data_IF_836711731093
#
_entry.id   IF_836711731093
#
_cell.length_a   1.000
_cell.length_b   1.000
_cell.length_c   1.000
_cell.angle_alpha   90.00
_cell.angle_beta   90.00
_cell.angle_gamma   90.00
#
_symmetry.space_group_name_H-M   'P 1'
#
loop_
_entity.id
_entity.type
_entity.pdbx_description
1 polymer ?
#
# COMPACT_ATOMS: atom_id res chain seq x y z
N UNK A 1 -31.14 -68.64 -8.21
CA UNK A 1 -29.80 -69.01 -7.44
C UNK A 1 -28.75 -68.48 -7.56
N UNK A 2 -27.90 -67.94 -6.99
CA UNK A 2 -26.70 -67.32 -6.73
C UNK A 2 -25.83 -67.16 -8.29
N UNK A 3 -25.80 -65.84 -8.43
CA UNK A 3 -24.82 -65.66 -9.55
C UNK A 3 -23.55 -64.79 -8.51
N UNK A 4 -22.62 -65.46 -8.36
CA UNK A 4 -21.68 -65.09 -7.57
C UNK A 4 -20.76 -63.73 -8.02
N UNK A 5 -19.77 -62.75 -7.29
CA UNK A 5 -19.78 -61.21 -7.81
C UNK A 5 -17.96 -62.12 -7.10
N UNK A 6 -17.54 -61.82 -8.39
CA UNK A 6 -16.07 -61.78 -7.72
C UNK A 6 -15.28 -60.37 -7.08
N UNK A 7 -14.82 -60.39 -6.25
CA UNK A 7 -14.58 -59.11 -5.10
C UNK A 7 -13.11 -58.60 -6.45
N UNK A 8 -13.69 -57.29 -7.29
CA UNK A 8 -12.40 -56.21 -7.83
C UNK A 8 -11.91 -55.56 -6.77
N UNK A 9 -11.21 -55.76 -6.03
CA UNK A 9 -10.26 -54.88 -4.61
C UNK A 9 -10.22 -53.27 -6.06
N UNK A 10 -10.86 -52.48 -5.95
CA UNK A 10 -10.90 -50.66 -5.98
C UNK A 10 -9.40 -50.51 -5.36
N UNK A 11 -8.35 -50.79 -5.53
CA UNK A 11 -7.09 -49.72 -5.02
C UNK A 11 -7.80 -48.03 -5.32
N UNK A 12 -8.30 -47.87 -4.30
CA UNK A 12 -8.31 -45.92 -4.37
C UNK A 12 -7.20 -45.60 -3.80
N UNK A 13 -6.45 -45.25 -4.92
CA UNK A 13 -4.78 -44.56 -4.25
C UNK A 13 -5.60 -43.49 -4.05
N UNK A 14 -5.40 -43.06 -2.66
CA UNK A 14 -5.35 -42.04 -2.35
C UNK A 14 -3.91 -41.61 -2.14
N UNK A 15 -3.88 -40.34 -3.17
CA UNK A 15 -3.17 -39.39 -3.38
C UNK A 15 -3.56 -38.20 -2.27
N UNK A 16 -2.72 -37.91 -1.57
CA UNK A 16 -2.63 -37.15 -0.35
C UNK A 16 -2.29 -35.76 -1.03
N UNK A 17 -3.85 -35.32 -1.84
CA UNK A 17 -3.46 -33.84 -2.20
C UNK A 17 -3.23 -32.93 -0.73
N UNK A 18 -2.01 -32.82 -0.67
CA UNK A 18 -1.59 -31.93 0.39
C UNK A 18 -1.99 -29.83 0.18
N UNK A 19 -3.01 -30.09 0.38
CA UNK A 19 -3.55 -28.49 0.58
C UNK A 19 -2.90 -28.21 1.61
N UNK A 20 -1.81 -27.17 0.84
CA UNK A 20 -0.90 -26.68 1.76
C UNK A 20 -2.08 -25.14 2.10
N UNK A 21 -2.34 -25.36 3.06
CA UNK A 21 -3.36 -24.05 2.75
C UNK A 21 -2.37 -22.71 3.49
N UNK A 22 -2.28 -21.98 1.70
CA UNK A 22 -1.46 -20.88 1.67
C UNK A 22 -1.66 -19.45 3.20
N UNK A 23 -2.68 -19.74 4.18
CA UNK A 23 -3.13 -19.42 5.39
C UNK A 23 -1.90 -19.27 6.43
N UNK A 24 -0.92 -19.63 6.25
CA UNK A 24 0.34 -18.64 6.67
C UNK A 24 1.06 -17.86 5.85
N UNK A 25 -0.30 -17.05 5.61
CA UNK A 25 0.49 -15.45 4.99
C UNK A 25 1.45 -14.91 5.92
N UNK A 26 3.16 -15.18 5.28
CA UNK A 26 4.03 -14.45 6.04
C UNK A 26 3.82 -13.40 6.83
N UNK A 27 4.52 -13.00 7.73
CA UNK A 27 3.70 -11.46 8.44
C UNK A 27 5.07 -10.69 8.04
N UNK A 28 4.74 -10.33 6.58
CA UNK A 28 5.13 -9.50 5.76
C UNK A 28 4.44 -8.18 5.34
N UNK A 29 4.97 -7.55 5.48
CA UNK A 29 4.18 -5.78 5.27
C UNK A 29 3.46 -6.22 3.78
N UNK A 30 2.01 -5.61 3.91
CA UNK A 30 1.69 -5.01 2.28
C UNK A 30 2.25 -4.26 1.58
N UNK A 31 2.70 -4.35 0.73
CA UNK A 31 4.14 -3.42 0.03
C UNK A 31 3.44 -1.65 -0.01
N UNK A 32 1.87 -2.10 -0.53
CA UNK A 32 1.14 -0.73 -0.72
C UNK A 32 0.71 -0.16 0.45
N UNK A 33 1.19 -0.43 1.74
CA UNK A 33 0.60 -0.33 2.93
C UNK A 33 1.99 0.56 3.23
N UNK A 34 2.81 0.04 3.00
CA UNK A 34 4.31 0.28 3.51
C UNK A 34 4.76 1.14 2.62
N UNK A 35 4.62 1.49 1.24
CA UNK A 35 4.95 2.18 0.64
C UNK A 35 4.04 3.77 0.90
N UNK A 36 2.89 3.54 0.87
CA UNK A 36 2.39 4.93 1.81
C UNK A 36 2.75 5.24 3.36
N UNK A 37 2.90 4.09 3.91
CA UNK A 37 3.96 5.00 5.43
C UNK A 37 4.90 5.03 4.87
N UNK A 38 6.00 4.81 4.11
CA UNK A 38 7.13 5.63 3.94
C UNK A 38 6.74 7.21 3.30
N UNK A 39 5.95 7.41 2.50
CA UNK A 39 5.25 8.69 2.05
C UNK A 39 4.76 9.60 2.99
N UNK A 40 4.38 8.72 4.00
CA UNK A 40 3.25 9.82 5.05
C UNK A 40 3.29 9.56 6.01
N UNK A 41 4.82 9.16 6.81
CA UNK A 41 5.74 8.86 8.26
C UNK A 41 4.52 8.13 8.84
N UNK A 42 3.93 7.34 8.71
CA UNK A 42 2.77 6.65 9.51
C UNK A 42 3.78 4.95 9.54
N UNK A 43 3.23 3.97 11.00
CA UNK A 43 3.22 2.95 11.34
C UNK A 43 2.92 1.96 9.78
N UNK A 44 3.54 1.12 9.24
CA UNK A 44 2.38 0.09 8.53
C UNK A 44 2.51 -1.19 9.41
N UNK A 45 1.06 -1.73 9.03
CA UNK A 45 0.73 -2.76 10.02
C UNK A 45 1.32 -4.06 8.73
N UNK A 46 1.14 -5.56 9.37
CA UNK A 46 1.36 -6.35 8.34
C UNK A 46 0.45 -7.33 8.10
N UNK A 47 0.17 -8.15 7.40
CA UNK A 47 -0.95 -8.84 7.08
C UNK A 47 -1.98 -8.33 6.35
N UNK A 48 -2.74 -8.72 6.36
CA UNK A 48 -4.31 -8.23 5.38
C UNK A 48 -4.90 -6.79 5.81
N UNK A 49 -5.05 -5.99 4.91
CA UNK A 49 -5.50 -4.71 5.39
C UNK A 49 -6.44 -4.21 5.05
N UNK A 50 -8.00 -4.12 5.62
CA UNK A 50 -9.02 -3.30 4.83
C UNK A 50 -8.52 -1.83 5.12
N UNK A 51 -8.71 -1.42 6.14
CA UNK A 51 -8.06 0.08 6.45
C UNK A 51 -7.26 0.11 7.92
N UNK A 52 -6.63 1.75 7.90
CA UNK A 52 -5.83 1.69 8.98
C UNK A 52 -6.15 3.53 9.17
N UNK A 53 -6.70 3.44 11.03
CA UNK A 53 -6.07 4.70 11.26
C UNK A 53 -5.14 4.56 11.87
N UNK A 54 -4.32 6.03 12.11
CA UNK A 54 -3.14 6.39 12.56
C UNK A 54 -3.51 7.52 12.98
N UNK A 55 -3.28 7.89 14.87
CA UNK A 55 -3.36 9.45 15.10
C UNK A 55 -1.48 9.23 16.10
N UNK A 56 -0.90 10.33 15.60
CA UNK A 56 0.23 10.71 16.37
C UNK A 56 -0.02 12.01 17.43
N UNK A 57 0.54 11.93 18.69
CA UNK A 57 0.38 12.78 19.64
C UNK A 57 1.88 13.12 19.86
N UNK A 58 1.75 14.72 19.94
CA UNK A 58 3.29 15.70 20.67
C UNK A 58 3.19 15.10 22.32
N UNK A 59 4.21 15.56 22.79
CA UNK A 59 4.21 15.56 24.24
C UNK A 59 3.34 15.93 25.10
N UNK A 60 2.83 17.12 24.72
CA UNK A 60 1.74 18.07 25.32
C UNK A 60 0.15 17.23 25.24
N UNK A 61 0.05 16.03 24.29
CA UNK A 61 -0.90 15.06 24.00
C UNK A 61 -2.14 15.98 22.88
N UNK A 62 -1.63 17.28 22.49
CA UNK A 62 -1.55 17.44 21.31
C UNK A 62 -1.67 17.01 20.14
N UNK A 63 -2.57 16.86 18.81
CA UNK A 63 -2.79 15.98 17.78
C UNK A 63 -1.77 16.18 16.67
N UNK A 64 -0.45 15.45 16.50
CA UNK A 64 0.82 16.19 15.46
C UNK A 64 0.21 16.15 14.33
N UNK A 65 -0.22 14.61 13.85
CA UNK A 65 -1.10 14.25 12.43
C UNK A 65 -2.39 13.19 13.04
N UNK A 66 -2.80 13.09 11.97
CA UNK A 66 -4.17 12.11 11.64
C UNK A 66 -4.08 11.53 10.56
N UNK A 67 -3.92 10.24 9.73
CA UNK A 67 -4.05 9.59 9.11
C UNK A 67 -4.99 8.97 8.91
N UNK A 68 -5.78 8.43 7.61
CA UNK A 68 -6.63 7.30 7.41
C UNK A 68 -6.94 6.42 5.87
N UNK A 69 -6.05 5.69 5.64
CA UNK A 69 -6.14 4.75 4.52
C UNK A 69 -6.88 3.53 4.49
N UNK A 70 -7.72 3.42 3.41
CA UNK A 70 -9.05 2.69 3.24
C UNK A 70 -8.12 1.72 1.84
N UNK A 71 -7.91 0.22 2.04
CA UNK A 71 -7.73 -0.44 0.85
C UNK A 71 -8.41 -1.31 -0.01
N UNK A 72 -9.50 -0.82 -1.06
CA UNK A 72 -10.11 -1.73 -1.72
C UNK A 72 -10.08 -3.19 -1.73
N UNK A 73 -11.24 -3.84 -2.00
CA UNK A 73 -11.29 -5.17 -2.21
C UNK A 73 -10.36 -6.22 -3.01
N UNK A 74 -10.10 -5.44 -4.10
CA UNK A 74 -8.93 -5.64 -5.12
C UNK A 74 -7.47 -5.29 -4.30
N UNK A 75 -7.04 -4.77 -3.16
CA UNK A 75 -5.97 -4.67 -2.98
C UNK A 75 -5.42 -3.45 -3.22
N UNK A 76 -5.80 -2.39 -3.74
CA UNK A 76 -5.26 -1.43 -4.05
C UNK A 76 -5.88 -0.39 -3.18
N UNK A 77 -5.27 0.97 -2.85
CA UNK A 77 -5.64 1.97 -2.44
C UNK A 77 -7.11 2.73 -3.09
N UNK A 78 -7.89 2.32 -1.86
CA UNK A 78 -8.67 2.79 -2.30
C UNK A 78 -9.12 4.96 -2.28
N UNK A 79 -8.79 4.66 -0.46
CA UNK A 79 -8.38 6.76 -0.29
C UNK A 79 -7.57 6.49 0.70
N UNK A 80 -7.04 7.85 0.43
CA UNK A 80 -5.87 7.81 1.82
C UNK A 80 -6.48 9.56 2.48
N UNK A 81 -6.07 10.03 3.64
CA UNK A 81 -6.34 11.12 4.01
C UNK A 81 -5.28 11.56 4.93
N UNK A 82 -4.80 12.24 5.30
CA UNK A 82 -3.57 12.68 5.89
C UNK A 82 -3.68 14.43 6.27
N UNK A 83 -3.86 14.60 8.09
CA UNK A 83 -3.62 15.96 8.00
C UNK A 83 -2.59 15.89 8.99
N UNK A 84 -1.77 16.77 8.92
CA UNK A 84 -1.11 17.25 10.23
C UNK A 84 -0.71 18.43 10.32
N UNK A 85 -1.16 19.18 11.25
CA UNK A 85 -1.22 20.59 11.72
C UNK A 85 0.01 20.99 11.96
N UNK A 86 0.01 22.47 11.78
CA UNK A 86 1.28 22.82 11.93
C UNK A 86 2.16 23.28 12.87
N UNK A 87 3.15 22.52 13.37
CA UNK A 87 3.16 22.49 14.53
C UNK A 87 4.81 23.38 14.59
N UNK A 88 5.42 24.27 15.72
CA UNK A 88 6.12 25.63 15.25
C UNK A 88 7.27 24.90 15.34
N UNK A 89 7.59 23.41 16.08
CA UNK A 89 8.44 23.22 16.81
C UNK A 89 8.71 21.80 15.85
N UNK A 90 8.04 21.00 14.89
CA UNK A 90 7.81 20.09 14.49
C UNK A 90 7.73 19.93 12.40
N UNK A 91 6.98 21.07 12.68
CA UNK A 91 6.79 21.49 11.09
C UNK A 91 6.07 22.66 10.55
N UNK A 92 7.13 23.52 10.03
CA UNK A 92 6.67 24.93 9.69
C UNK A 92 5.56 25.47 8.68
N UNK A 93 4.37 24.14 8.18
CA UNK A 93 3.82 24.13 7.35
C UNK A 93 2.46 23.34 8.14
N UNK A 94 1.28 23.40 7.90
CA UNK A 94 0.13 22.62 7.50
C UNK A 94 0.32 21.61 6.14
N UNK A 95 0.37 20.25 6.49
CA UNK A 95 0.55 19.70 5.57
C UNK A 95 -0.81 18.67 5.36
N UNK A 96 -1.83 18.71 4.42
CA UNK A 96 -3.18 18.22 4.20
C UNK A 96 -2.91 17.46 2.86
N UNK A 97 -3.39 15.76 2.89
CA UNK A 97 -3.76 15.42 1.72
C UNK A 97 -5.39 14.36 1.94
N UNK A 98 -5.82 14.72 0.35
CA UNK A 98 -7.09 14.26 0.62
C UNK A 98 -7.04 13.36 -0.66
N UNK A 99 -7.30 11.82 -1.12
CA UNK A 99 -7.19 11.64 -2.06
C UNK A 99 -8.39 9.95 -1.74
N UNK A 100 -8.91 10.06 -3.47
CA UNK A 100 -10.15 9.10 -3.22
C UNK A 100 -9.73 8.43 -4.71
N UNK A 101 -10.12 6.41 -4.61
CA UNK A 101 -10.02 6.20 -5.74
C UNK A 101 -10.95 6.43 -7.24
N UNK A 102 -10.71 7.19 -8.49
CA UNK A 102 -11.02 6.91 -9.27
C UNK A 102 -10.83 6.29 -11.02
N UNK A 103 -10.75 5.41 -10.92
CA UNK A 103 -10.45 3.87 -12.10
C UNK A 103 -9.17 3.75 -11.19
N UNK A 104 -7.78 3.79 -12.31
CA UNK A 104 -6.79 3.77 -11.51
C UNK A 104 -5.91 4.93 -11.30
N UNK A 105 -6.83 6.10 -10.64
CA UNK A 105 -6.16 7.20 -10.31
C UNK A 105 -6.28 7.32 -8.86
N UNK A 106 -5.96 7.85 -7.90
CA UNK A 106 -6.43 8.83 -7.08
C UNK A 106 -6.15 9.96 -7.33
N UNK A 107 -7.54 10.90 -6.84
CA UNK A 107 -7.68 11.88 -7.18
C UNK A 107 -7.92 12.79 -5.58
N UNK A 108 -7.35 13.58 -5.82
CA UNK A 108 -7.86 14.87 -5.15
C UNK A 108 -6.96 15.95 -4.94
N UNK A 109 -6.62 16.32 -3.44
CA UNK A 109 -5.88 17.59 -3.40
C UNK A 109 -4.98 17.27 -2.16
N UNK A 110 -3.69 18.13 -2.24
CA UNK A 110 -3.35 18.95 -0.82
C UNK A 110 -3.66 20.24 -0.62
N UNK A 111 -2.39 20.78 0.38
CA UNK A 111 -2.66 22.42 0.56
C UNK A 111 -2.25 23.55 -0.43
N UNK A 112 -1.54 22.40 -1.71
CA UNK A 112 -1.16 23.42 -2.77
C UNK A 112 -2.27 23.42 -4.04
N UNK A 113 -2.71 22.55 -3.96
CA UNK A 113 -3.86 22.63 -5.09
C UNK A 113 -4.32 21.05 -5.56
N UNK A 114 -4.69 20.71 -7.10
CA UNK A 114 -5.36 19.13 -7.60
C UNK A 114 -3.85 18.35 -6.85
N UNK A 115 -4.28 17.06 -6.81
CA UNK A 115 -3.62 16.09 -6.95
C UNK A 115 -3.60 14.89 -7.16
N UNK A 116 -3.19 14.14 -8.20
CA UNK A 116 -3.38 12.97 -9.03
C UNK A 116 -2.30 11.87 -8.72
N UNK A 117 -2.90 10.88 -8.67
CA UNK A 117 -1.95 9.69 -8.75
C UNK A 117 -2.12 8.40 -9.17
N UNK A 118 -1.47 8.09 -10.37
CA UNK A 118 -1.91 6.97 -11.28
C UNK A 118 -1.15 6.04 -10.41
N UNK A 119 -2.49 4.18 -10.42
CA UNK A 119 -2.16 3.46 -10.15
C UNK A 119 -2.25 2.22 -11.07
N UNK A 120 -0.64 1.39 -11.12
CA UNK A 120 -0.76 0.49 -11.95
C UNK A 120 -1.54 -0.85 -11.48
N UNK A 121 -1.19 -2.00 -12.52
CA UNK A 121 -2.19 -3.00 -12.47
C UNK A 121 -1.63 -3.64 -11.05
N UNK A 122 -0.26 -3.68 -10.69
CA UNK A 122 -0.02 -4.21 -9.10
C UNK A 122 -0.12 -3.59 -8.62
N UNK A 123 -1.44 -2.28 -8.11
CA UNK A 123 -1.25 -1.79 -7.15
C UNK A 123 -0.12 -0.64 -6.82
N UNK A 124 0.52 -0.66 -7.36
CA UNK A 124 1.68 0.30 -7.43
C UNK A 124 1.50 1.90 -7.72
N UNK A 125 1.68 2.75 -6.93
CA UNK A 125 1.43 4.12 -7.03
C UNK A 125 2.75 4.51 -8.18
N UNK A 126 2.46 4.59 -9.48
CA UNK A 126 3.29 4.84 -10.53
C UNK A 126 3.90 6.78 -10.70
N UNK A 127 2.95 7.50 -10.71
CA UNK A 127 3.24 8.75 -10.24
C UNK A 127 2.43 9.48 -9.67
N UNK A 128 3.19 10.61 -8.84
CA UNK A 128 2.22 11.99 -8.50
C UNK A 128 2.69 13.11 -9.25
N UNK A 129 1.68 13.64 -9.73
CA UNK A 129 1.10 14.99 -9.99
C UNK A 129 0.70 15.92 -8.88
N UNK A 130 1.82 17.35 -8.52
CA UNK A 130 0.90 18.17 -7.69
C UNK A 130 1.14 19.32 -8.65
N UNK A 131 1.26 20.20 -8.08
CA UNK A 131 1.39 22.06 -7.75
C UNK A 131 3.28 22.32 -8.06
N UNK A 132 3.74 20.79 -8.07
CA UNK A 132 5.17 21.34 -7.98
C UNK A 132 5.34 19.82 -9.43
N UNK A 133 5.10 19.75 -10.08
CA UNK A 133 4.91 19.00 -11.43
C UNK A 133 4.68 17.52 -11.02
N UNK A 134 4.90 16.26 -11.71
CA UNK A 134 5.35 15.47 -11.64
C UNK A 134 6.45 14.07 -11.59
N UNK A 135 6.43 13.00 -10.09
CA UNK A 135 7.15 12.44 -9.56
C UNK A 135 6.45 10.85 -10.06
N UNK A 136 7.82 10.04 -10.75
CA UNK A 136 7.53 8.63 -11.30
C UNK A 136 8.09 8.29 -10.33
N UNK A 137 7.76 7.07 -10.06
CA UNK A 137 8.32 6.37 -8.14
C UNK A 137 8.94 5.04 -9.11
N UNK A 138 9.90 4.80 -8.65
CA UNK A 138 11.00 3.64 -8.68
C UNK A 138 10.98 2.60 -7.48
N UNK A 139 10.75 1.08 -8.22
CA UNK A 139 10.54 0.18 -7.21
C UNK A 139 11.67 -0.62 -6.99
N UNK A 140 12.14 -1.46 -6.04
CA UNK A 140 12.74 -2.71 -6.01
C UNK A 140 11.90 -3.83 -6.38
N UNK A 141 13.10 -5.19 -6.23
CA UNK A 141 12.50 -6.48 -6.71
C UNK A 141 11.23 -6.61 -5.90
N UNK A 142 11.04 -6.17 -4.85
CA UNK A 142 9.96 -6.31 -3.60
C UNK A 142 8.66 -5.45 -3.80
N UNK A 143 8.73 -4.63 -4.79
CA UNK A 143 7.63 -3.95 -4.83
C UNK A 143 7.94 -2.63 -3.93
N UNK A 144 8.62 -2.11 -3.22
CA UNK A 144 9.36 -0.93 -2.29
C UNK A 144 9.59 0.10 -2.50
N UNK A 145 9.35 0.82 -3.04
CA UNK A 145 9.75 2.26 -3.19
C UNK A 145 11.42 2.68 -3.03
N UNK A 146 12.34 2.69 -4.39
CA UNK A 146 13.12 2.82 -4.08
C UNK A 146 14.04 4.30 -4.19
N UNK A 147 13.06 4.99 -4.92
CA UNK A 147 13.21 6.29 -5.19
C UNK A 147 12.11 6.77 -6.23
N UNK A 148 12.67 7.84 -7.09
CA UNK A 148 11.59 9.00 -7.70
C UNK A 148 12.41 9.52 -8.66
N UNK A 149 11.75 9.63 -9.61
CA UNK A 149 12.73 10.71 -11.02
C UNK A 149 10.96 11.95 -10.93
N UNK A 150 12.31 13.05 -11.68
CA UNK A 150 10.98 14.39 -11.92
C UNK A 150 10.55 13.65 -13.44
N UNK A 151 9.16 14.25 -13.61
CA UNK A 151 8.63 13.38 -15.00
C UNK A 151 9.22 14.16 -16.39
N UNK A 152 9.66 15.38 -16.21
CA UNK A 152 10.13 16.21 -17.26
C UNK A 152 11.33 16.14 -17.48
N UNK A 153 12.10 16.07 -16.80
CA UNK A 153 14.18 16.07 -16.92
C UNK A 153 14.35 14.68 -16.70
N UNK A 154 13.61 13.78 -16.07
CA UNK A 154 13.82 12.23 -15.74
C UNK A 154 15.19 12.32 -14.65
N UNK A 155 15.66 13.57 -14.10
CA UNK A 155 16.14 13.56 -12.80
C UNK A 155 16.34 12.61 -11.69
N UNK A 156 17.14 12.40 -10.84
CA UNK A 156 17.00 11.79 -9.52
C UNK A 156 16.62 12.82 -9.05
N UNK A 157 15.36 12.50 -8.28
CA UNK A 157 14.71 13.35 -7.08
C UNK A 157 14.55 12.83 -5.92
N UNK A 158 14.97 11.56 -5.66
CA UNK A 158 15.25 10.98 -4.42
C UNK A 158 15.68 9.56 -4.49
N UNK A 159 16.35 9.19 -3.44
CA UNK A 159 16.65 7.77 -4.00
C UNK A 159 16.90 6.60 -2.27
N UNK A 160 16.36 5.72 -2.04
CA UNK A 160 16.29 5.25 -0.95
C UNK A 160 17.19 3.51 -0.72
N UNK A 161 18.20 3.50 -0.30
CA UNK A 161 19.29 2.37 -0.16
C UNK A 161 18.55 1.42 0.82
N UNK A 162 18.42 0.65 0.04
CA UNK A 162 17.92 -0.65 1.51
C UNK A 162 18.52 -2.22 1.40
N UNK A 163 19.00 -1.73 2.82
CA UNK A 163 20.34 -3.27 3.10
C UNK A 163 19.62 -4.52 3.37
N UNK A 164 19.68 -4.93 2.13
CA UNK A 164 19.00 -6.69 2.10
C UNK A 164 20.03 -7.33 2.92
#
# INVERSE_FOLDING_TARGET
MSKKYPLGIVFLSLFPISFVSLAFQEQQYNPVVFNLAQLYDFNPVRGAVKQIKSVVYNEDKSINYESMLKIGHDGCVESFTFDQKKDEYLNGAHNYLFVKRVKNKLIGRDVSGPVEMVIGDNCQIISKKDSNGELIYQYNKDGIIAGSLLADTKKQYSKNDYQQ
#
